data_IF_450428483360
#
_entry.id   IF_450428483360
#
_cell.length_a   1.000
_cell.length_b   1.000
_cell.length_c   1.000
_cell.angle_alpha   90.00
_cell.angle_beta   90.00
_cell.angle_gamma   90.00
#
_symmetry.space_group_name_H-M   'P 1'
#
loop_
_entity.id
_entity.type
_entity.pdbx_description
1 polymer ?
#
# COMPACT_ATOMS: atom_id res chain seq x y z
N UNK A 1 18.51 22.19 20.22
CA UNK A 1 17.82 22.44 19.08
C UNK A 1 16.76 21.88 19.72
N UNK A 2 15.40 22.89 19.89
CA UNK A 2 14.63 22.92 20.47
C UNK A 2 13.43 22.02 19.54
N UNK A 3 13.01 20.52 20.31
CA UNK A 3 12.47 19.80 19.48
C UNK A 3 10.52 20.19 20.24
N UNK A 4 9.81 20.60 19.09
CA UNK A 4 8.42 20.75 19.65
C UNK A 4 7.71 19.59 19.92
N UNK A 5 7.56 19.45 21.45
CA UNK A 5 7.04 18.26 22.21
C UNK A 5 5.00 17.99 21.59
N UNK A 6 4.92 17.17 21.05
CA UNK A 6 3.52 17.39 21.17
C UNK A 6 3.04 15.53 22.08
N UNK A 7 2.14 16.00 22.49
CA UNK A 7 1.74 14.58 23.49
C UNK A 7 0.48 14.22 22.40
N UNK A 8 0.58 12.89 21.75
CA UNK A 8 -0.44 12.55 20.75
C UNK A 8 -1.25 11.50 21.43
N UNK A 9 -2.95 11.60 21.66
CA UNK A 9 -3.18 10.24 21.76
C UNK A 9 -4.16 9.29 20.82
N UNK A 10 -3.14 7.94 20.98
CA UNK A 10 -3.81 7.18 19.71
C UNK A 10 -5.27 6.95 19.10
N UNK A 11 -5.11 7.23 18.20
CA UNK A 11 -6.89 6.92 17.49
C UNK A 11 -6.99 5.55 16.81
N UNK A 12 -8.29 5.23 16.99
CA UNK A 12 -8.21 3.96 15.43
C UNK A 12 -7.62 4.61 14.30
N UNK A 13 -6.79 3.74 13.65
CA UNK A 13 -6.59 3.65 12.83
C UNK A 13 -4.97 4.61 12.63
N UNK A 14 -4.38 4.59 13.63
CA UNK A 14 -3.14 5.47 14.08
C UNK A 14 -2.29 4.08 14.00
N UNK A 15 -1.05 4.32 12.80
CA UNK A 15 0.09 3.47 13.56
C UNK A 15 1.49 4.63 13.58
N UNK A 16 2.23 3.81 14.03
CA UNK A 16 3.72 4.66 14.17
C UNK A 16 4.30 5.26 13.10
N UNK A 17 4.16 4.65 11.82
CA UNK A 17 4.21 5.36 10.47
C UNK A 17 3.61 6.19 10.52
N UNK A 18 2.38 6.16 10.27
CA UNK A 18 1.32 7.88 9.90
C UNK A 18 1.38 8.59 10.99
N UNK A 19 1.92 8.16 12.19
CA UNK A 19 2.18 9.41 13.21
C UNK A 19 3.13 10.12 12.86
N UNK A 20 4.36 9.36 12.45
CA UNK A 20 5.75 10.05 12.24
C UNK A 20 5.86 10.94 10.48
N UNK A 21 4.89 10.43 10.11
CA UNK A 21 4.60 10.72 8.42
C UNK A 21 3.58 12.48 8.80
N UNK A 22 2.22 12.14 9.77
CA UNK A 22 1.70 13.12 10.21
C UNK A 22 2.45 14.13 11.11
N UNK A 23 3.58 14.07 11.71
CA UNK A 23 4.45 15.06 12.64
C UNK A 23 5.51 15.58 11.88
N UNK A 24 5.65 15.28 10.81
CA UNK A 24 7.21 15.63 10.26
C UNK A 24 8.49 14.70 11.35
N UNK A 25 8.19 13.34 11.65
CA UNK A 25 9.36 12.79 12.49
C UNK A 25 9.19 11.37 11.72
N UNK A 26 10.37 10.49 12.40
CA UNK A 26 10.77 9.28 12.15
C UNK A 26 10.23 8.03 13.17
N UNK A 27 9.65 7.05 12.79
CA UNK A 27 9.69 5.83 14.05
C UNK A 27 10.11 5.63 15.00
N UNK A 28 11.63 5.91 14.19
CA UNK A 28 12.81 5.66 15.30
C UNK A 28 12.53 6.85 16.23
N UNK A 29 12.08 8.06 15.63
CA UNK A 29 12.13 9.12 17.39
C UNK A 29 10.78 8.65 17.49
N UNK A 30 9.54 8.34 17.31
CA UNK A 30 8.86 7.91 18.47
C UNK A 30 9.03 6.81 19.03
N UNK A 31 9.73 5.78 18.83
CA UNK A 31 10.04 4.67 19.21
C UNK A 31 11.27 5.02 20.55
N UNK A 32 12.17 5.62 20.27
CA UNK A 32 12.71 6.91 21.38
C UNK A 32 12.37 7.55 22.56
N UNK A 33 11.43 8.28 21.67
CA UNK A 33 10.18 9.41 22.68
C UNK A 33 9.63 7.98 23.81
N UNK A 34 9.33 7.22 23.05
CA UNK A 34 8.58 6.06 24.08
C UNK A 34 9.15 4.76 24.00
N UNK A 35 9.91 4.67 24.89
CA UNK A 35 10.68 3.36 24.72
C UNK A 35 9.73 2.23 25.78
N UNK A 36 8.85 2.61 26.45
CA UNK A 36 7.70 1.56 27.09
C UNK A 36 6.61 1.23 25.14
N UNK A 37 6.68 1.69 24.73
CA UNK A 37 5.59 1.20 23.42
C UNK A 37 6.24 0.08 22.79
N UNK A 38 5.21 -1.02 22.58
CA UNK A 38 5.28 -1.89 21.51
C UNK A 38 5.19 -1.44 20.27
N UNK A 39 5.82 -1.31 19.16
CA UNK A 39 5.89 -1.15 18.01
C UNK A 39 4.85 -1.69 16.98
N UNK A 40 4.79 -3.11 17.79
CA UNK A 40 3.33 -4.30 17.26
C UNK A 40 1.73 -3.49 17.57
N UNK A 41 1.71 -2.90 18.87
CA UNK A 41 0.35 -3.22 19.53
C UNK A 41 0.33 -1.86 19.81
N UNK A 42 0.01 -0.58 18.74
CA UNK A 42 -0.84 0.76 19.70
C UNK A 42 -2.08 0.27 20.29
N UNK A 43 -2.02 0.90 21.77
CA UNK A 43 -3.58 0.76 22.26
C UNK A 43 -4.42 2.44 21.76
N UNK A 44 -5.78 2.54 21.16
CA UNK A 44 -6.37 3.34 21.46
C UNK A 44 -6.45 3.87 22.42
N UNK A 45 -6.62 5.74 22.83
CA UNK A 45 -6.57 5.98 23.91
C UNK A 45 -5.16 6.29 24.57
N UNK A 46 -3.99 5.67 24.29
CA UNK A 46 -3.12 6.11 24.60
C UNK A 46 -2.20 7.27 24.35
N UNK A 47 -1.68 7.46 25.51
CA UNK A 47 -0.69 8.59 25.51
C UNK A 47 0.77 8.42 24.65
N UNK A 48 1.06 9.18 23.94
CA UNK A 48 2.57 9.20 23.28
C UNK A 48 3.24 10.33 22.87
N UNK A 49 4.40 10.64 23.56
CA UNK A 49 5.19 11.44 23.27
C UNK A 49 6.03 11.84 21.70
N UNK A 50 5.24 13.05 21.10
CA UNK A 50 6.00 12.87 19.91
C UNK A 50 7.13 14.57 19.64
N UNK A 51 8.46 14.19 18.97
CA UNK A 51 8.97 15.05 18.54
C UNK A 51 8.45 15.66 17.07
N UNK A 52 8.11 16.53 17.05
CA UNK A 52 8.05 17.21 16.02
C UNK A 52 9.04 18.32 15.73
N UNK A 53 9.92 17.62 14.79
CA UNK A 53 10.95 18.47 14.42
C UNK A 53 10.32 19.76 13.78
N UNK A 54 11.06 20.98 14.39
CA UNK A 54 11.04 22.32 13.79
C UNK A 54 11.34 21.96 12.14
N UNK A 55 10.95 22.56 11.48
CA UNK A 55 11.27 22.99 9.85
C UNK A 55 12.77 23.23 10.19
N UNK A 56 14.05 22.06 10.45
CA UNK A 56 15.20 21.89 10.14
C UNK A 56 15.35 21.39 8.83
N UNK A 57 15.92 21.68 7.97
CA UNK A 57 16.40 21.32 6.73
C UNK A 57 16.87 20.37 7.46
N UNK A 58 16.39 18.71 6.82
CA UNK A 58 17.21 17.64 7.04
C UNK A 58 18.30 17.89 6.19
N UNK A 59 19.31 17.24 6.31
CA UNK A 59 20.21 17.14 5.06
C UNK A 59 18.60 16.47 4.40
N UNK A 60 18.63 17.66 3.49
CA UNK A 60 17.50 17.72 2.58
C UNK A 60 17.26 16.55 1.84
N UNK A 61 15.93 16.09 1.92
CA UNK A 61 14.96 15.38 0.70
C UNK A 61 15.68 15.61 -0.68
N UNK A 62 16.76 14.55 -1.16
CA UNK A 62 17.05 14.87 -2.13
C UNK A 62 16.57 14.80 -2.98
N UNK A 63 16.91 15.44 -4.40
CA UNK A 63 15.51 15.26 -5.61
C UNK A 63 15.25 13.77 -5.77
N UNK A 64 16.54 13.27 -5.62
CA UNK A 64 15.68 11.51 -6.09
C UNK A 64 15.28 10.72 -5.26
N UNK A 65 15.20 11.33 -3.52
CA UNK A 65 14.26 10.50 -2.99
C UNK A 65 12.98 11.27 -3.21
N UNK A 66 12.91 12.30 -2.97
CA UNK A 66 11.29 12.85 -3.12
C UNK A 66 11.05 12.52 -4.64
N UNK A 67 11.59 12.35 -6.09
CA UNK A 67 11.17 11.52 -6.96
C UNK A 67 10.91 10.12 -6.95
N UNK A 68 11.36 9.60 -6.18
CA UNK A 68 10.97 8.25 -5.82
C UNK A 68 9.26 8.16 -4.86
N UNK A 69 9.67 8.67 -4.07
CA UNK A 69 8.43 9.07 -2.95
C UNK A 69 7.29 9.48 -4.08
N UNK A 70 7.33 10.22 -4.44
CA UNK A 70 6.24 10.90 -5.51
C UNK A 70 5.65 10.28 -6.67
N UNK A 71 6.64 9.57 -7.86
CA UNK A 71 6.25 8.16 -8.21
C UNK A 71 5.58 7.03 -7.46
N UNK A 72 6.54 6.70 -6.50
CA UNK A 72 5.53 5.02 -5.66
C UNK A 72 4.16 5.84 -5.53
N UNK A 73 4.03 6.61 -4.79
CA UNK A 73 2.62 7.00 -4.09
C UNK A 73 1.81 7.23 -5.06
N UNK A 74 1.71 7.87 -6.80
CA UNK A 74 1.36 8.08 -7.60
C UNK A 74 0.87 7.15 -8.35
N UNK A 75 1.95 5.93 -8.58
CA UNK A 75 1.56 4.92 -8.93
C UNK A 75 0.82 4.01 -8.30
N UNK A 76 0.69 3.54 -6.79
CA UNK A 76 0.00 3.13 -6.20
C UNK A 76 -1.43 3.80 -6.05
N UNK A 77 -1.31 4.83 -5.95
CA UNK A 77 -2.71 5.42 -5.29
C UNK A 77 -3.99 5.29 -6.93
N UNK A 78 -3.19 5.72 -8.19
CA UNK A 78 -4.00 5.41 -9.53
C UNK A 78 -4.09 4.11 -9.96
N UNK A 79 -3.39 2.55 -9.28
CA UNK A 79 -3.79 1.02 -8.79
C UNK A 79 -4.98 1.61 -8.35
N UNK A 80 -5.45 1.46 -7.05
CA UNK A 80 -6.23 1.65 -6.49
C UNK A 80 -7.53 2.22 -7.45
N UNK A 81 -7.01 3.78 -7.78
CA UNK A 81 -8.32 4.55 -8.34
C UNK A 81 -9.02 3.53 -9.92
N UNK A 82 -7.97 2.93 -10.60
CA UNK A 82 -8.24 1.78 -11.45
C UNK A 82 -9.03 0.81 -11.31
N UNK A 83 -8.61 0.00 -9.72
CA UNK A 83 -9.55 -1.09 -9.38
C UNK A 83 -11.03 -0.42 -9.24
N UNK A 84 -11.10 0.72 -7.94
CA UNK A 84 -12.66 0.91 -8.52
C UNK A 84 -12.89 1.22 -9.43
N UNK A 85 -12.78 1.61 -10.59
CA UNK A 85 -13.08 2.03 -11.88
C UNK A 85 -13.62 0.90 -12.44
N UNK A 86 -12.62 -0.41 -12.23
CA UNK A 86 -13.38 -1.87 -12.75
C UNK A 86 -14.64 -2.36 -12.18
N UNK A 87 -14.20 -2.39 -10.90
CA UNK A 87 -15.69 -2.26 -10.31
C UNK A 87 -16.62 -1.93 -10.55
N UNK A 88 -16.47 -0.56 -10.34
CA UNK A 88 -17.80 0.35 -11.32
C UNK A 88 -18.36 -0.27 -12.39
N UNK A 89 -17.05 -0.32 -13.34
CA UNK A 89 -17.73 -1.09 -14.54
C UNK A 89 -18.73 -1.98 -14.76
N UNK A 90 -17.61 -2.89 -14.10
CA UNK A 90 -18.37 -4.51 -13.77
C UNK A 90 -19.59 -4.39 -13.08
N UNK A 91 -19.59 -4.25 -12.24
CA UNK A 91 -21.24 -3.95 -11.59
C UNK A 91 -22.30 -3.39 -12.44
N UNK A 92 -21.62 -2.61 -13.08
CA UNK A 92 -22.80 -1.76 -13.96
C UNK A 92 -22.70 -2.11 -15.06
N UNK A 93 -22.05 -2.85 -15.83
CA UNK A 93 -22.24 -3.79 -16.70
C UNK A 93 -21.80 -2.53 -18.05
N UNK A 94 -20.77 -1.64 -17.81
CA UNK A 94 -20.45 -0.68 -18.68
C UNK A 94 -19.81 -1.13 -19.76
N UNK A 95 -19.49 -0.61 -20.94
CA UNK A 95 -18.89 -0.95 -22.04
C UNK A 95 -17.23 -0.37 -21.92
N UNK A 96 -16.59 0.08 -21.03
CA UNK A 96 -15.65 0.50 -21.04
C UNK A 96 -14.60 -0.13 -20.83
N UNK A 97 -14.52 -1.14 -19.81
CA UNK A 97 -14.01 -2.09 -19.15
C UNK A 97 -12.48 -2.59 -19.90
N UNK A 98 -12.65 -2.95 -21.23
CA UNK A 98 -11.80 -3.38 -21.85
C UNK A 98 -10.39 -2.34 -21.66
N UNK A 99 -10.61 -0.53 -21.83
CA UNK A 99 -10.11 0.28 -21.51
C UNK A 99 -9.48 0.72 -20.55
N UNK A 100 -10.23 -0.14 -18.84
CA UNK A 100 -9.73 0.43 -18.20
C UNK A 100 -8.79 -0.91 -17.48
N UNK A 101 -9.00 -1.94 -18.16
CA UNK A 101 -8.15 -3.02 -18.11
C UNK A 101 -6.74 -3.04 -18.58
N UNK A 102 -6.62 -2.45 -20.20
CA UNK A 102 -5.84 -2.05 -20.16
C UNK A 102 -4.47 -0.84 -19.64
N UNK A 103 -5.34 0.02 -19.33
CA UNK A 103 -4.46 0.99 -18.13
C UNK A 103 -4.29 0.71 -16.76
N UNK A 104 -4.67 -0.35 -16.08
CA UNK A 104 -4.27 -1.42 -15.28
C UNK A 104 -2.90 -2.06 -15.57
N UNK A 105 -3.15 -2.61 -16.40
CA UNK A 105 -2.39 -3.57 -16.77
C UNK A 105 -0.77 -2.46 -17.75
N UNK A 106 -1.35 -1.31 -17.56
CA UNK A 106 0.30 -0.01 -17.90
C UNK A 106 0.51 0.04 -16.47
N UNK A 107 -0.45 0.31 -16.35
CA UNK A 107 -0.06 0.75 -14.34
C UNK A 107 0.87 -0.08 -13.40
N UNK A 108 0.56 -1.60 -13.57
CA UNK A 108 1.31 -2.71 -13.20
C UNK A 108 2.77 -2.80 -13.56
N UNK A 109 2.83 -2.55 -15.50
CA UNK A 109 4.49 -2.25 -15.84
C UNK A 109 5.40 -1.16 -15.28
N UNK A 110 4.23 0.01 -15.05
CA UNK A 110 5.01 1.05 -14.68
C UNK A 110 5.17 1.28 -12.97
N UNK A 111 4.68 0.08 -12.29
CA UNK A 111 4.97 0.03 -10.58
C UNK A 111 5.85 -0.90 -10.97
N UNK A 112 6.14 -2.06 -11.45
CA UNK A 112 7.60 -2.77 -11.40
C UNK A 112 8.37 -2.27 -12.08
N UNK A 113 8.38 -1.23 -12.80
CA UNK A 113 9.74 -0.45 -13.82
C UNK A 113 10.53 0.87 -12.92
N UNK A 114 9.81 1.09 -11.54
CA UNK A 114 10.35 1.84 -10.14
C UNK A 114 11.18 1.13 -9.60
N UNK A 115 11.39 -0.12 -9.48
CA UNK A 115 12.75 -1.36 -9.07
C UNK A 115 13.14 -1.51 -9.73
N UNK A 116 13.25 -1.35 -11.34
CA UNK A 116 13.92 -1.94 -11.88
C UNK A 116 15.33 -1.09 -11.73
N UNK A 117 15.57 0.35 -11.84
CA UNK A 117 16.58 0.75 -11.25
C UNK A 117 17.26 0.25 -10.19
N UNK A 118 17.01 -0.05 -9.40
CA UNK A 118 17.74 -0.34 -8.20
C UNK A 118 17.98 -1.94 -7.97
N UNK A 119 16.90 -3.09 -8.70
CA UNK A 119 16.87 -4.37 -8.42
C UNK A 119 17.38 -5.09 -9.98
N UNK A 120 17.36 -4.16 -11.21
CA UNK A 120 17.55 -5.01 -12.06
C UNK A 120 16.60 -5.45 -12.99
N UNK A 121 16.53 -6.09 -14.33
CA UNK A 121 15.42 -6.58 -15.28
C UNK A 121 15.01 -7.44 -14.73
N UNK A 122 15.76 -8.70 -14.27
CA UNK A 122 14.98 -9.79 -13.68
C UNK A 122 14.30 -10.00 -12.73
N UNK A 123 14.66 -9.20 -11.37
CA UNK A 123 13.66 -8.78 -10.54
C UNK A 123 12.91 -8.35 -10.96
N UNK A 124 12.46 -6.88 -11.55
CA UNK A 124 11.38 -6.13 -11.69
C UNK A 124 10.59 -6.59 -12.67
N UNK A 125 11.08 -7.86 -13.85
CA UNK A 125 10.03 -8.83 -14.11
C UNK A 125 9.49 -9.38 -13.30
N UNK A 126 10.22 -10.07 -12.59
CA UNK A 126 9.59 -11.37 -11.46
C UNK A 126 8.04 -10.36 -10.96
N UNK A 127 8.39 -9.28 -9.94
CA UNK A 127 7.89 -8.44 -9.41
C UNK A 127 6.01 -7.95 -10.53
N UNK A 128 6.78 -7.61 -11.73
CA UNK A 128 5.74 -7.10 -12.62
C UNK A 128 4.72 -8.33 -12.85
N UNK A 129 5.10 -9.70 -13.01
CA UNK A 129 4.29 -10.58 -12.82
C UNK A 129 3.56 -10.84 -11.88
N UNK A 130 4.08 -10.82 -10.33
CA UNK A 130 3.50 -11.38 -9.42
C UNK A 130 2.23 -10.07 -9.62
N UNK A 131 2.10 -9.52 -9.73
CA UNK A 131 1.22 -7.88 -9.64
C UNK A 131 0.35 -8.35 -10.90
N UNK A 132 0.77 -8.55 -12.05
CA UNK A 132 -0.35 -8.94 -12.90
C UNK A 132 -0.94 -10.12 -12.45
N UNK A 133 -0.66 -10.94 -12.31
CA UNK A 133 -1.40 -12.64 -11.64
C UNK A 133 -2.32 -11.67 -10.78
N UNK A 134 -1.71 -10.64 -9.70
CA UNK A 134 -2.86 -10.38 -8.53
C UNK A 134 -3.55 -9.49 -9.49
N UNK A 135 -3.32 -8.42 -10.04
CA UNK A 135 -4.59 -8.16 -10.76
C UNK A 135 -5.79 -9.03 -11.74
N UNK A 136 -5.19 -9.87 -12.24
CA UNK A 136 -5.81 -10.49 -13.13
C UNK A 136 -6.99 -11.85 -12.22
N UNK A 137 -6.07 -12.33 -10.85
CA UNK A 137 -7.20 -13.14 -10.05
C UNK A 137 -8.10 -12.12 -9.09
N UNK A 138 -7.65 -10.65 -9.20
CA UNK A 138 -8.98 -9.75 -8.69
C UNK A 138 -9.83 -9.60 -9.75
N UNK A 139 -10.21 -9.65 -10.51
CA UNK A 139 -10.69 -9.40 -11.57
C UNK A 139 -11.65 -11.26 -11.78
N UNK A 140 -11.45 -12.02 -12.07
CA UNK A 140 -12.03 -13.06 -11.92
C UNK A 140 -12.34 -13.42 -10.74
N UNK A 141 -11.97 -13.01 -9.48
CA UNK A 141 -13.22 -12.99 -7.97
C UNK A 141 -14.20 -11.85 -8.21
N UNK A 142 -13.82 -10.46 -8.84
CA UNK A 142 -15.04 -10.05 -9.05
C UNK A 142 -16.07 -10.47 -9.54
N UNK A 143 -15.68 -10.67 -11.38
CA UNK A 143 -16.98 -11.82 -11.90
C UNK A 143 -17.28 -12.88 -11.48
N UNK A 144 -16.81 -13.46 -10.85
CA UNK A 144 -17.68 -14.56 -10.27
C UNK A 144 -18.26 -14.25 -9.25
N UNK A 145 -17.94 -12.99 -8.27
CA UNK A 145 -18.94 -12.69 -7.09
C UNK A 145 -19.98 -11.96 -7.78
N UNK A 146 -20.06 -11.47 -9.03
CA UNK A 146 -20.55 -10.38 -9.03
C UNK A 146 -22.12 -11.43 -10.27
N UNK A 147 -21.78 -12.63 -10.56
CA UNK A 147 -22.76 -13.99 -11.11
C UNK A 147 -23.20 -14.75 -9.70
N UNK A 148 -22.98 -14.78 -9.07
CA UNK A 148 -22.71 -15.15 -7.39
C UNK A 148 -21.94 -16.49 -7.60
N UNK A 149 -20.97 -16.85 -8.46
CA UNK A 149 -20.45 -17.87 -8.45
C UNK A 149 -19.88 -17.90 -7.39
N UNK A 150 -20.36 -18.73 -5.91
CA UNK A 150 -19.58 -18.68 -4.68
C UNK A 150 -18.32 -20.01 -4.57
N UNK A 151 -18.37 -20.40 -5.52
CA UNK A 151 -17.18 -21.36 -5.20
C UNK A 151 -16.09 -21.15 -6.27
N UNK A 152 -16.22 -20.52 -7.31
CA UNK A 152 -15.38 -20.00 -8.01
C UNK A 152 -15.03 -18.82 -7.41
N UNK A 153 -15.33 -18.27 -6.58
CA UNK A 153 -15.44 -16.87 -6.02
C UNK A 153 -14.40 -16.99 -4.83
N UNK A 154 -14.80 -17.97 -3.99
CA UNK A 154 -13.75 -18.59 -2.68
C UNK A 154 -12.18 -19.47 -3.36
N UNK A 155 -12.46 -20.10 -4.16
CA UNK A 155 -11.38 -20.48 -4.97
C UNK A 155 -10.39 -19.36 -5.67
N UNK A 156 -11.07 -17.85 -6.36
CA UNK A 156 -9.84 -16.96 -6.46
C UNK A 156 -9.37 -16.53 -5.14
N UNK A 157 -10.06 -16.50 -4.24
CA UNK A 157 -10.11 -15.80 -2.93
C UNK A 157 -8.39 -16.60 -2.03
N UNK A 158 -8.86 -17.59 -2.58
CA UNK A 158 -7.19 -18.83 -2.04
C UNK A 158 -6.14 -18.64 -3.11
N UNK A 159 -6.53 -18.55 -4.22
CA UNK A 159 -5.27 -18.09 -5.13
C UNK A 159 -4.87 -16.72 -4.53
N UNK A 160 -5.78 -15.56 -4.95
CA UNK A 160 -5.17 -14.26 -4.46
C UNK A 160 -4.48 -14.11 -3.08
N UNK A 161 -4.45 -14.70 -2.09
CA UNK A 161 -4.03 -14.80 -1.08
C UNK A 161 -2.66 -15.45 -1.02
N UNK A 162 -2.77 -16.70 -1.82
CA UNK A 162 -1.40 -17.63 -2.08
C UNK A 162 -0.44 -16.30 -3.15
N UNK A 163 -0.86 -15.61 -3.94
CA UNK A 163 -0.42 -14.87 -4.95
C UNK A 163 0.55 -13.39 -3.91
N UNK A 164 -0.84 -13.30 -2.96
CA UNK A 164 0.27 -12.09 -2.09
C UNK A 164 0.86 -12.64 -0.93
N UNK A 165 0.97 -13.91 -0.28
CA UNK A 165 2.11 -14.86 0.04
C UNK A 165 3.48 -15.00 -1.41
N UNK A 166 3.52 -14.97 -1.65
CA UNK A 166 4.02 -15.32 -3.36
C UNK A 166 4.91 -13.98 -3.38
N UNK A 167 4.38 -12.39 -3.38
CA UNK A 167 4.76 -11.02 -3.18
C UNK A 167 5.45 -10.99 -1.96
N UNK A 168 4.98 -11.36 -1.09
CA UNK A 168 5.56 -10.87 0.23
C UNK A 168 7.11 -11.52 0.50
N UNK A 169 6.97 -12.92 -0.21
CA UNK A 169 8.49 -13.71 0.22
C UNK A 169 9.48 -13.00 -0.62
N UNK A 170 8.56 -12.59 -2.22
CA UNK A 170 10.32 -11.75 -2.90
C UNK A 170 10.11 -10.41 -2.79
N UNK A 171 9.58 -9.78 -2.36
CA UNK A 171 9.96 -8.55 -1.70
C UNK A 171 11.05 -8.60 -0.12
N UNK A 172 10.60 -9.86 0.92
CA UNK A 172 11.62 -10.33 1.58
C UNK A 172 12.84 -10.58 0.86
N UNK A 173 13.29 -11.01 0.13
CA UNK A 173 14.12 -12.45 -0.63
C UNK A 173 15.14 -10.76 -1.47
N UNK A 174 14.46 -9.74 -2.01
CA UNK A 174 15.27 -9.05 -2.82
C UNK A 174 15.65 -7.27 -1.34
N UNK A 175 15.46 -7.56 -0.50
CA UNK A 175 15.62 -6.49 0.46
C UNK A 175 15.33 -6.58 1.97
N UNK A 176 16.73 -6.78 2.60
CA UNK A 176 16.43 -6.40 3.69
C UNK A 176 15.59 -6.47 5.17
N UNK A 177 15.34 -5.01 4.31
CA UNK A 177 14.04 -4.27 4.94
C UNK A 177 12.80 -4.34 4.66
N UNK A 178 12.17 -4.96 4.03
CA UNK A 178 10.97 -5.50 3.54
C UNK A 178 10.33 -7.08 3.99
N UNK A 179 10.34 -6.60 6.02
CA UNK A 179 9.60 -7.79 6.65
C UNK A 179 8.67 -8.44 5.73
N UNK A 180 8.57 -9.73 5.49
CA UNK A 180 7.63 -10.72 4.78
C UNK A 180 6.15 -10.48 5.33
N UNK A 181 6.45 -10.41 6.88
CA UNK A 181 5.10 -10.30 7.47
C UNK A 181 3.88 -9.18 7.70
N UNK A 182 5.33 -7.80 7.32
CA UNK A 182 4.74 -5.98 6.87
C UNK A 182 3.81 -6.33 5.82
N UNK A 183 4.86 -6.90 4.66
CA UNK A 183 4.37 -7.02 3.37
C UNK A 183 3.03 -7.80 2.93
N UNK A 184 3.12 -8.92 3.67
CA UNK A 184 1.96 -9.90 3.73
C UNK A 184 1.00 -8.96 4.32
N UNK A 185 0.66 -8.61 5.47
CA UNK A 185 0.06 -7.59 5.84
C UNK A 185 -0.71 -6.49 4.85
N UNK A 186 0.21 -5.78 4.40
CA UNK A 186 -0.25 -5.08 3.42
C UNK A 186 -1.23 -5.50 2.28
N UNK A 187 -0.66 -7.01 1.74
CA UNK A 187 -1.10 -7.31 0.73
C UNK A 187 -2.65 -7.86 1.25
N UNK A 188 -3.15 -8.80 2.45
CA UNK A 188 -3.79 -9.18 2.38
C UNK A 188 -5.09 -8.15 2.98
N UNK A 189 -4.39 -6.95 3.92
CA UNK A 189 -5.19 -5.84 3.96
C UNK A 189 -6.08 -5.04 2.50
N UNK A 190 -5.48 -4.87 1.45
CA UNK A 190 -5.29 -4.76 -0.04
C UNK A 190 -6.22 -4.73 -0.21
N UNK A 191 -6.34 -6.98 -0.53
CA UNK A 191 -7.58 -7.45 -0.79
C UNK A 191 -9.09 -7.87 -0.28
N UNK A 192 -8.65 -7.42 1.29
CA UNK A 192 -10.19 -7.28 2.09
C UNK A 192 -10.60 -5.92 1.60
N UNK A 193 -9.89 -4.79 1.35
CA UNK A 193 -10.33 -3.62 1.46
C UNK A 193 -11.11 -3.54 -0.03
N UNK A 194 -10.56 -4.28 -1.17
CA UNK A 194 -11.11 -3.68 -2.49
C UNK A 194 -12.43 -5.37 -2.33
N UNK A 195 -12.12 -6.00 -1.67
CA UNK A 195 -13.49 -6.98 -1.36
C UNK A 195 -14.92 -6.29 -0.71
N UNK A 196 -14.27 -5.06 -0.10
CA UNK A 196 -15.47 -4.03 0.67
C UNK A 196 -15.76 -3.20 0.02
N UNK A 197 -15.47 -2.95 -0.92
CA UNK A 197 -15.70 -1.60 -2.45
C UNK A 197 -16.63 -2.56 -3.13
N UNK A 198 -15.96 -3.60 -3.55
CA UNK A 198 -17.08 -4.61 -4.13
C UNK A 198 -18.34 -4.94 -3.70
N UNK A 199 -18.39 -5.81 -2.68
CA UNK A 199 -19.71 -5.85 -2.37
C UNK A 199 -20.70 -4.53 -1.29
N UNK A 200 -20.43 -3.84 -1.06
CA UNK A 200 -20.76 -2.72 -0.77
C UNK A 200 -21.48 -1.92 -2.07
N UNK A 201 -20.70 -1.67 -3.37
CA UNK A 201 -21.29 -1.55 -4.71
C UNK A 201 -22.11 -2.39 -4.98
N UNK A 202 -21.93 -4.04 -4.87
CA UNK A 202 -23.24 -5.07 -4.85
C UNK A 202 -24.49 -4.69 -4.34
N UNK A 203 -24.52 -4.20 -2.96
CA UNK A 203 -25.60 -3.62 -2.29
C UNK A 203 -25.89 -2.66 -2.26
N UNK A 204 -25.73 -1.67 -3.07
CA UNK A 204 -26.42 -0.34 -3.60
C UNK A 204 -25.89 0.56 -2.45
N UNK A 205 -24.77 0.26 -1.64
CA UNK A 205 -24.60 0.49 -0.09
C UNK A 205 -23.07 1.82 -0.63
N UNK A 206 -23.18 2.97 -1.11
CA UNK A 206 -22.57 3.66 -2.29
C UNK A 206 -21.61 4.41 -0.91
N UNK A 207 -22.41 4.86 0.34
CA UNK A 207 -21.54 5.50 1.11
C UNK A 207 -20.45 4.63 1.84
N UNK A 208 -20.88 3.67 2.38
CA UNK A 208 -20.16 2.70 3.07
C UNK A 208 -19.02 1.99 1.46
N UNK A 209 -19.39 2.29 0.44
CA UNK A 209 -18.23 1.80 -0.34
C UNK A 209 -17.29 2.60 -0.92
N UNK A 210 -17.73 4.37 -0.81
CA UNK A 210 -16.70 5.46 -0.38
C UNK A 210 -15.68 5.44 0.94
N UNK A 211 -16.59 5.04 1.98
CA UNK A 211 -15.34 4.48 3.06
C UNK A 211 -14.20 3.55 2.77
N UNK A 212 -14.92 2.38 2.23
CA UNK A 212 -13.91 1.04 1.74
C UNK A 212 -12.88 2.06 0.96
N UNK A 213 -13.12 2.89 -0.31
CA UNK A 213 -12.28 3.47 -1.02
C UNK A 213 -11.32 4.33 -0.24
N UNK A 214 -11.75 4.98 0.41
CA UNK A 214 -10.51 6.29 0.90
C UNK A 214 -9.39 5.42 1.62
N UNK A 215 -10.11 4.22 2.46
CA UNK A 215 -9.21 3.58 3.21
C UNK A 215 -8.77 2.39 3.03
N UNK A 216 -8.85 2.22 1.40
CA UNK A 216 -7.75 1.79 0.34
C UNK A 216 -6.98 2.40 0.22
N UNK A 217 -6.95 3.75 -0.45
CA UNK A 217 -5.72 4.50 -0.73
C UNK A 217 -4.95 4.70 0.80
N UNK A 218 -5.61 5.13 1.74
CA UNK A 218 -4.65 5.31 2.48
C UNK A 218 -4.00 4.72 2.87
N UNK A 219 -4.23 3.38 2.92
CA UNK A 219 -3.55 2.29 3.18
C UNK A 219 -2.28 1.99 2.25
N UNK A 220 -2.82 2.29 0.63
CA UNK A 220 -1.87 2.15 -0.69
C UNK A 220 -0.91 3.03 -0.49
N UNK A 221 -0.93 4.17 0.18
CA UNK A 221 -0.10 5.27 0.54
C UNK A 221 0.80 4.95 1.27
N UNK A 222 0.61 4.09 2.50
CA UNK A 222 1.39 3.52 3.87
C UNK A 222 2.18 2.50 3.10
N UNK A 223 1.76 1.56 2.35
CA UNK A 223 2.09 0.72 0.97
C UNK A 223 3.76 1.34 0.38
N UNK A 224 3.22 2.55 -0.39
CA UNK A 224 4.32 2.97 -1.60
C UNK A 224 5.18 3.74 -0.36
N UNK A 225 5.17 4.57 1.34
CA UNK A 225 5.77 5.14 1.73
C UNK A 225 7.17 3.68 2.30
N UNK A 226 6.54 2.48 2.90
CA UNK A 226 7.41 1.57 3.21
C UNK A 226 8.19 1.08 1.73
N UNK A 227 7.52 0.70 0.74
CA UNK A 227 8.31 0.28 -0.04
C UNK A 227 9.71 1.55 -0.80
N UNK A 228 9.29 2.62 -0.63
CA UNK A 228 10.12 3.92 -0.98
C UNK A 228 11.45 4.00 0.31
N UNK A 229 11.23 3.84 1.65
CA UNK A 229 11.79 3.82 2.63
C UNK A 229 12.80 2.27 2.26
N UNK A 230 12.50 0.95 2.25
CA UNK A 230 13.84 0.16 2.17
C UNK A 230 14.07 0.67 0.67
N UNK A 231 13.83 0.79 -0.17
CA UNK A 231 14.98 1.34 -1.49
C UNK A 231 16.04 2.24 -0.48
N UNK A 232 15.90 3.36 0.06
CA UNK A 232 16.40 4.19 0.37
C UNK A 232 17.84 3.77 1.40
N UNK A 233 16.97 2.69 2.37
CA UNK A 233 17.88 1.97 3.10
C UNK A 233 19.16 1.16 2.63
N UNK A 234 18.26 0.43 1.56
CA UNK A 234 19.10 -0.56 0.70
C UNK A 234 20.22 -0.15 0.01
N UNK A 235 19.80 1.18 -0.90
CA UNK A 235 20.91 1.37 -1.91
C UNK A 235 20.90 2.79 -1.84
N UNK A 236 21.66 3.40 0.13
CA UNK A 236 21.85 5.02 0.19
C UNK A 236 22.27 5.75 -1.01
N UNK A 237 23.55 5.11 -1.67
CA UNK A 237 24.49 5.62 -2.52
C UNK A 237 23.85 6.18 -3.88
N UNK A 238 22.41 5.83 -4.05
CA UNK A 238 22.31 6.04 -5.08
C UNK A 238 20.90 7.20 -5.12
N UNK A 239 21.01 8.24 -3.92
CA UNK A 239 20.08 8.89 -3.50
C UNK A 239 20.97 10.40 -2.97
N UNK A 240 22.10 10.20 -2.72
CA UNK A 240 23.39 11.06 -2.45
C UNK A 240 23.77 12.50 -4.05
#
# INVERSE_FOLDING_TARGET
MNKDIIIHVIAPGDTLYSLARRYNTTVDIIMDANPYLDPNRLVVGDQIIIYRRPNIPSNAITERELELMDNMAALFDNNVILERQSIVSVVNNLNDIDVINERMLRNVIEIGNLFRRYYGSEIADRITNLFRNHLLIGSKFIDATKKGDNANAETYNREWLQNADNIAALFNEINPFFQEDEVRQFMYGHIDRIKRILSNRLASNYAAEMDAFDEAREQVIMMSDYFTNGIIEQFPNQFL
#
